data_IF_396625990915
#
_entry.id   IF_396625990915
#
_cell.length_a   1.000
_cell.length_b   1.000
_cell.length_c   1.000
_cell.angle_alpha   90.00
_cell.angle_beta   90.00
_cell.angle_gamma   90.00
#
_symmetry.space_group_name_H-M   'P 1'
#
loop_
_entity.id
_entity.type
_entity.pdbx_description
1 polymer ?
#
# COMPACT_ATOMS: atom_id res chain seq x y z
N UNK A 1 -30.39 -59.73 -43.23
CA UNK A 1 -29.47 -59.25 -42.99
C UNK A 1 -29.37 -57.47 -41.92
N UNK A 2 -30.49 -57.29 -42.29
CA UNK A 2 -30.38 -55.74 -41.56
C UNK A 2 -30.21 -55.42 -40.39
N UNK A 3 -30.64 -56.80 -39.42
CA UNK A 3 -30.95 -56.76 -37.80
C UNK A 3 -29.40 -56.72 -36.98
N UNK A 4 -28.51 -57.45 -37.46
CA UNK A 4 -27.09 -57.51 -37.28
C UNK A 4 -26.35 -56.03 -37.28
N UNK A 5 -27.04 -55.24 -38.62
CA UNK A 5 -25.74 -53.88 -38.88
C UNK A 5 -26.31 -53.64 -37.92
N UNK A 6 -27.61 -52.73 -37.43
CA UNK A 6 -28.36 -51.81 -36.10
C UNK A 6 -28.07 -52.31 -34.92
N UNK A 7 -27.48 -53.98 -34.71
CA UNK A 7 -26.59 -54.30 -33.19
C UNK A 7 -25.89 -53.63 -33.04
N UNK A 8 -24.89 -53.53 -34.14
CA UNK A 8 -23.21 -53.03 -34.27
C UNK A 8 -22.91 -51.14 -34.36
N UNK A 9 -23.44 -50.97 -34.89
CA UNK A 9 -23.61 -49.55 -34.48
C UNK A 9 -24.34 -48.98 -33.63
N UNK A 10 -25.72 -48.93 -32.94
CA UNK A 10 -26.08 -49.36 -31.58
C UNK A 10 -24.95 -49.71 -30.25
N UNK A 11 -24.35 -50.94 -30.58
CA UNK A 11 -22.80 -50.93 -30.34
C UNK A 11 -21.74 -49.94 -30.15
N UNK A 12 -21.64 -49.54 -31.20
CA UNK A 12 -20.31 -48.48 -31.80
C UNK A 12 -20.39 -47.15 -30.95
N UNK A 13 -21.83 -47.15 -31.12
CA UNK A 13 -22.26 -45.25 -30.34
C UNK A 13 -22.38 -45.84 -28.88
N UNK A 14 -22.82 -46.46 -28.05
CA UNK A 14 -22.79 -46.66 -26.64
C UNK A 14 -21.06 -47.00 -26.13
N UNK A 15 -20.18 -47.27 -26.98
CA UNK A 15 -18.35 -47.37 -26.48
C UNK A 15 -18.39 -46.22 -27.55
N UNK A 16 -18.90 -45.23 -27.91
CA UNK A 16 -18.27 -43.86 -28.27
C UNK A 16 -18.24 -43.03 -27.21
N UNK A 17 -19.96 -43.15 -26.71
CA UNK A 17 -20.32 -42.37 -25.26
C UNK A 17 -19.54 -42.35 -24.54
N UNK A 18 -19.33 -44.02 -23.91
CA UNK A 18 -18.92 -44.24 -22.96
C UNK A 18 -17.04 -44.06 -22.54
N UNK A 19 -16.67 -43.81 -24.06
CA UNK A 19 -15.14 -43.33 -24.08
C UNK A 19 -15.48 -41.58 -23.42
N UNK A 20 -16.24 -41.17 -24.14
CA UNK A 20 -16.10 -39.70 -23.92
C UNK A 20 -17.01 -39.57 -22.31
N UNK A 21 -17.35 -40.24 -21.44
CA UNK A 21 -17.82 -40.10 -20.51
C UNK A 21 -16.81 -40.37 -19.61
N UNK A 22 -15.67 -41.53 -19.96
CA UNK A 22 -14.17 -41.71 -19.27
C UNK A 22 -13.44 -41.08 -18.96
N UNK A 23 -13.19 -40.54 -20.48
CA UNK A 23 -12.48 -39.07 -20.77
C UNK A 23 -12.65 -38.03 -19.92
N UNK A 24 -13.61 -37.69 -19.80
CA UNK A 24 -14.49 -36.21 -19.11
C UNK A 24 -14.28 -36.58 -17.10
N UNK A 25 -14.57 -37.82 -17.32
CA UNK A 25 -14.40 -38.21 -15.73
C UNK A 25 -12.60 -37.91 -15.34
N UNK A 26 -11.78 -38.43 -16.05
CA UNK A 26 -10.59 -38.23 -15.85
C UNK A 26 -10.64 -37.06 -15.89
N UNK A 27 -10.15 -36.30 -16.61
CA UNK A 27 -10.35 -35.08 -16.81
C UNK A 27 -10.50 -34.05 -15.88
N UNK A 28 -12.00 -34.53 -15.12
CA UNK A 28 -12.13 -33.58 -13.96
C UNK A 28 -11.56 -34.35 -13.01
N UNK A 29 -11.26 -35.28 -12.61
CA UNK A 29 -10.57 -35.75 -11.51
C UNK A 29 -9.11 -35.17 -11.55
N UNK A 30 -8.72 -35.00 -12.77
CA UNK A 30 -7.22 -34.08 -12.77
C UNK A 30 -7.52 -32.76 -12.04
N UNK A 31 -8.14 -31.95 -13.05
CA UNK A 31 -8.57 -30.76 -12.63
C UNK A 31 -8.60 -30.54 -10.62
N UNK A 32 -9.79 -31.40 -10.32
CA UNK A 32 -10.01 -31.87 -8.79
C UNK A 32 -8.42 -32.07 -8.19
N UNK A 33 -7.77 -32.60 -8.29
CA UNK A 33 -6.56 -32.83 -8.00
C UNK A 33 -5.13 -31.68 -8.16
N UNK A 34 -5.79 -31.07 -9.03
CA UNK A 34 -4.39 -29.82 -9.34
C UNK A 34 -5.10 -28.86 -8.11
N UNK A 35 -6.24 -28.82 -8.21
CA UNK A 35 -6.97 -27.79 -7.13
C UNK A 35 -6.51 -27.89 -5.82
N UNK A 36 -6.45 -29.39 -5.57
CA UNK A 36 -5.92 -29.86 -4.50
C UNK A 36 -5.00 -29.55 -3.68
N UNK A 37 -4.07 -29.92 -5.05
CA UNK A 37 -2.31 -29.36 -4.63
C UNK A 37 -2.38 -28.14 -4.48
N UNK A 38 -3.21 -27.01 -5.43
CA UNK A 38 -2.77 -25.54 -5.27
C UNK A 38 -3.64 -25.32 -3.70
N UNK A 39 -4.35 -25.88 -3.33
CA UNK A 39 -5.20 -25.53 -2.34
C UNK A 39 -4.07 -26.31 -0.66
N UNK A 40 -3.38 -27.12 -1.15
CA UNK A 40 -2.18 -27.22 0.16
C UNK A 40 -1.09 -26.60 0.03
N UNK A 41 -0.82 -25.78 -1.27
CA UNK A 41 0.27 -24.65 -0.85
C UNK A 41 0.01 -23.26 -0.32
N UNK A 42 -0.51 -23.82 0.99
CA UNK A 42 -0.68 -22.27 1.73
C UNK A 42 0.42 -21.82 1.80
N UNK A 43 -0.06 -20.94 1.21
CA UNK A 43 1.33 -19.67 1.43
C UNK A 43 1.45 -19.47 2.92
N UNK A 44 2.24 -19.58 3.15
CA UNK A 44 2.53 -19.34 5.00
C UNK A 44 3.19 -17.85 4.38
N UNK A 45 2.13 -17.05 5.19
CA UNK A 45 2.71 -15.79 5.24
C UNK A 45 3.50 -15.61 6.41
N UNK A 46 5.00 -15.60 5.73
CA UNK A 46 6.13 -15.48 7.20
C UNK A 46 5.93 -14.28 7.63
N UNK A 47 5.73 -14.22 9.19
CA UNK A 47 5.54 -13.18 10.17
C UNK A 47 7.01 -12.66 9.36
N UNK A 48 6.81 -11.08 9.73
CA UNK A 48 7.63 -10.28 9.49
C UNK A 48 9.12 -10.21 9.96
N UNK A 49 10.27 -9.93 9.95
CA UNK A 49 11.59 -10.45 11.01
C UNK A 49 11.64 -8.77 11.38
N UNK A 50 12.66 -8.84 12.21
CA UNK A 50 12.55 -7.34 12.71
C UNK A 50 13.57 -6.71 11.38
N UNK A 51 14.13 -7.38 10.83
CA UNK A 51 15.39 -6.69 9.88
C UNK A 51 14.54 -6.43 8.60
N UNK A 52 13.38 -7.14 7.93
CA UNK A 52 12.61 -6.53 7.40
C UNK A 52 11.94 -5.12 7.63
N UNK A 53 12.01 -5.34 8.87
CA UNK A 53 10.92 -3.86 9.02
C UNK A 53 11.34 -2.99 9.35
N UNK A 54 13.13 -3.31 9.84
CA UNK A 54 14.46 -2.18 9.32
C UNK A 54 14.23 -1.52 8.03
N UNK A 55 14.28 -2.81 6.97
CA UNK A 55 15.06 -2.20 5.35
C UNK A 55 13.72 -1.66 5.32
N UNK A 56 12.04 -1.90 5.43
CA UNK A 56 11.41 -1.18 5.34
C UNK A 56 11.32 0.66 5.83
N UNK A 57 11.76 1.07 6.68
CA UNK A 57 12.29 1.94 7.31
C UNK A 57 13.39 2.82 6.61
N UNK A 58 14.53 2.11 6.25
CA UNK A 58 15.41 2.63 5.40
C UNK A 58 15.04 2.68 3.91
N UNK A 59 14.11 1.75 3.46
CA UNK A 59 13.38 2.21 2.02
C UNK A 59 12.89 3.33 2.13
N UNK A 60 11.62 3.74 3.20
CA UNK A 60 10.87 4.71 3.45
C UNK A 60 11.89 6.07 3.57
N UNK A 61 12.76 6.11 4.14
CA UNK A 61 14.30 7.17 4.28
C UNK A 61 14.16 7.58 2.77
N UNK A 62 14.62 6.18 1.51
CA UNK A 62 15.27 7.09 0.68
C UNK A 62 14.48 7.11 -0.14
N UNK A 63 12.82 6.66 -0.29
CA UNK A 63 11.55 7.73 -1.02
C UNK A 63 11.27 8.87 -0.60
N UNK A 64 11.65 9.09 0.71
CA UNK A 64 11.48 10.86 1.17
C UNK A 64 12.74 11.60 0.25
N UNK A 65 14.10 10.82 0.62
CA UNK A 65 15.29 11.71 -0.52
C UNK A 65 14.80 12.32 -1.43
N UNK A 66 14.24 10.82 -2.40
CA UNK A 66 14.17 10.75 -3.59
C UNK A 66 13.39 12.11 -3.78
N UNK A 67 12.03 11.79 -3.47
CA UNK A 67 10.91 12.90 -3.44
C UNK A 67 11.35 14.43 -3.11
N UNK A 68 11.77 14.88 -1.87
CA UNK A 68 12.29 15.80 -2.04
C UNK A 68 13.64 16.43 -2.43
N UNK A 69 14.87 15.31 -3.50
CA UNK A 69 15.75 15.69 -3.93
C UNK A 69 14.94 16.34 -5.43
N UNK A 70 13.88 16.02 -5.69
CA UNK A 70 13.89 16.48 -6.91
C UNK A 70 13.55 17.97 -7.14
N UNK A 71 14.27 18.80 -8.05
CA UNK A 71 14.26 20.24 -8.08
C UNK A 71 13.09 20.86 -8.83
N UNK A 72 12.58 20.13 -8.92
CA UNK A 72 10.96 20.96 -9.45
C UNK A 72 9.81 20.33 -8.83
N UNK A 73 10.00 19.12 -8.58
CA UNK A 73 8.83 18.53 -8.63
C UNK A 73 8.79 17.80 -6.69
N UNK A 74 9.54 18.69 -5.91
CA UNK A 74 9.56 18.41 -4.63
C UNK A 74 7.82 18.86 -3.84
N UNK A 75 7.96 18.40 -2.69
CA UNK A 75 6.63 18.78 -2.06
C UNK A 75 7.24 20.41 -1.28
N UNK A 76 6.16 20.57 -1.62
CA UNK A 76 6.51 22.33 -1.21
C UNK A 76 6.91 22.82 -0.16
N UNK A 77 7.14 23.74 0.44
CA UNK A 77 7.70 24.42 1.41
C UNK A 77 6.72 24.90 2.85
N UNK A 78 6.06 25.18 2.23
CA UNK A 78 4.58 25.38 2.79
C UNK A 78 3.53 24.30 3.39
N UNK A 79 3.65 23.16 2.57
CA UNK A 79 2.92 21.88 2.76
C UNK A 79 3.99 21.29 3.86
N UNK A 80 5.19 21.33 4.09
CA UNK A 80 6.24 20.56 4.85
C UNK A 80 6.34 21.46 6.16
N UNK A 81 5.73 22.79 5.84
CA UNK A 81 5.83 23.36 7.46
C UNK A 81 4.21 23.20 8.54
N UNK A 82 3.58 22.84 7.18
CA UNK A 82 1.72 22.31 8.07
C UNK A 82 1.85 21.07 8.30
N UNK A 83 2.69 20.04 8.15
CA UNK A 83 2.73 19.17 7.88
C UNK A 83 2.43 18.11 9.56
N UNK A 84 1.45 17.64 10.26
CA UNK A 84 1.82 17.43 10.93
C UNK A 84 1.83 15.81 11.48
N UNK A 85 1.79 15.33 10.44
CA UNK A 85 2.37 13.85 10.55
C UNK A 85 2.69 13.38 8.51
N UNK A 86 3.94 12.40 8.72
CA UNK A 86 3.90 12.16 7.04
C UNK A 86 3.87 10.20 7.22
N UNK A 87 3.35 9.38 6.25
CA UNK A 87 3.57 9.05 5.86
C UNK A 87 4.24 8.01 4.68
N UNK A 88 5.32 7.08 4.68
CA UNK A 88 6.11 6.92 3.19
C UNK A 88 5.58 5.45 3.04
N UNK A 89 5.31 5.31 1.82
CA UNK A 89 5.06 3.77 1.27
C UNK A 89 5.73 3.66 0.20
N UNK A 90 6.97 2.84 0.84
CA UNK A 90 7.97 2.42 -0.22
C UNK A 90 7.15 1.24 -1.48
N UNK A 91 7.47 1.44 -2.73
CA UNK A 91 6.74 0.37 -3.53
C UNK A 91 5.32 -0.11 -3.45
N UNK A 92 4.60 0.66 -3.03
CA UNK A 92 3.28 0.83 -3.39
C UNK A 92 2.65 -0.28 -4.93
N UNK A 93 2.15 -1.74 -4.86
CA UNK A 93 1.91 -2.45 -5.88
C UNK A 93 0.64 -2.01 -6.23
N UNK A 94 0.40 -1.45 -7.72
CA UNK A 94 -1.20 -1.45 -7.94
C UNK A 94 -0.90 -2.46 -9.49
N UNK A 95 -2.23 -4.09 -9.19
CA UNK A 95 -2.31 -4.75 -10.45
C UNK A 95 -3.54 -4.50 -11.13
N UNK A 96 -3.88 -4.48 -12.28
CA UNK A 96 -5.18 -4.50 -12.79
C UNK A 96 -5.36 -5.28 -14.20
N UNK A 97 -6.42 -6.41 -14.03
CA UNK A 97 -6.37 -7.13 -15.41
C UNK A 97 -7.77 -7.23 -15.38
N UNK A 98 -9.06 -6.24 -15.30
CA UNK A 98 -10.57 -5.87 -15.63
C UNK A 98 -10.85 -5.50 -13.95
N UNK A 99 -10.23 -6.37 -12.91
CA UNK A 99 -10.38 -5.68 -11.51
C UNK A 99 -8.70 -5.22 -10.96
N UNK A 100 -8.81 -4.07 -10.79
CA UNK A 100 -7.45 -4.02 -10.18
C UNK A 100 -7.45 -3.92 -8.42
N UNK A 101 -6.35 -4.77 -8.25
CA UNK A 101 -5.83 -4.26 -6.46
C UNK A 101 -4.58 -3.30 -6.11
N UNK A 102 -4.41 -2.78 -5.28
CA UNK A 102 -3.46 -2.31 -4.67
C UNK A 102 -2.79 -2.52 -3.38
N UNK A 103 -1.96 -2.61 -3.36
CA UNK A 103 -1.21 -2.96 -1.79
C UNK A 103 -0.02 -2.69 -1.35
N UNK A 104 0.41 -1.81 -0.57
CA UNK A 104 1.54 -0.83 0.01
C UNK A 104 1.94 -1.36 1.35
N UNK A 105 2.97 -1.58 1.87
CA UNK A 105 3.47 -1.62 3.21
C UNK A 105 4.21 -0.02 3.64
N UNK A 106 3.85 0.63 4.57
CA UNK A 106 5.10 1.75 4.97
C UNK A 106 4.68 2.61 6.64
N UNK A 107 5.55 3.29 6.49
CA UNK A 107 5.71 4.06 7.99
C UNK A 107 4.82 5.67 8.54
N UNK A 108 4.43 5.97 9.09
CA UNK A 108 3.94 7.26 9.96
C UNK A 108 4.95 7.15 10.84
N UNK A 109 5.36 8.82 10.76
CA UNK A 109 5.32 9.40 11.83
C UNK A 109 4.88 11.12 11.97
N UNK A 110 4.95 11.18 13.15
CA UNK A 110 3.64 12.72 13.30
C UNK A 110 4.77 13.29 14.42
N UNK A 111 4.68 14.61 14.16
CA UNK A 111 5.02 15.95 15.04
C UNK A 111 4.60 15.75 16.24
N UNK A 112 5.89 15.91 17.54
CA UNK A 112 5.61 16.09 18.63
C UNK A 112 5.92 17.64 18.94
N UNK A 113 5.98 17.53 20.32
CA UNK A 113 6.37 18.74 21.30
C UNK A 113 7.81 18.65 21.21
N UNK A 114 8.36 17.69 21.13
CA UNK A 114 9.99 17.53 21.16
C UNK A 114 10.47 17.73 19.50
N UNK A 115 9.86 17.18 18.64
CA UNK A 115 10.34 16.85 17.65
C UNK A 115 9.64 15.83 16.51
N UNK A 116 9.71 14.41 16.14
CA UNK A 116 8.99 13.57 15.76
C UNK A 116 8.96 12.29 16.44
N UNK A 117 7.76 11.40 15.94
CA UNK A 117 8.01 10.45 17.11
C UNK A 117 8.57 8.86 16.40
N UNK A 118 9.18 8.38 17.28
CA UNK A 118 8.97 7.12 16.09
C UNK A 118 7.91 6.95 15.27
N UNK A 119 8.63 5.84 14.29
CA UNK A 119 7.85 5.54 13.98
C UNK A 119 6.75 4.20 13.73
N UNK A 120 5.48 4.39 13.41
CA UNK A 120 4.74 2.89 13.20
C UNK A 120 4.53 2.32 12.40
N UNK A 121 4.20 1.25 12.02
CA UNK A 121 4.19 0.15 10.26
C UNK A 121 2.44 0.57 10.08
N UNK A 122 1.85 1.23 9.16
CA UNK A 122 1.16 0.78 8.64
C UNK A 122 0.74 -0.08 7.48
N UNK A 123 -0.40 -0.62 6.98
CA UNK A 123 -0.44 -1.30 5.64
C UNK A 123 -2.17 -0.76 4.99
N UNK A 124 -1.28 -0.40 3.56
CA UNK A 124 -2.53 -0.10 2.67
C UNK A 124 -2.70 -0.81 1.69
N UNK A 125 -4.60 -1.34 1.03
CA UNK A 125 -4.71 -2.25 0.28
C UNK A 125 -6.09 -1.84 -0.20
N UNK A 126 -6.30 -1.80 -1.76
CA UNK A 126 -7.19 -1.16 -1.61
C UNK A 126 -7.69 -2.02 -3.24
N UNK A 127 -8.82 -2.22 -3.34
CA UNK A 127 -9.00 -2.41 -5.32
C UNK A 127 -9.79 -1.30 -5.42
N UNK A 128 -9.78 -1.40 -7.37
CA UNK A 128 -10.04 -0.27 -8.45
C UNK A 128 -10.06 -0.94 -9.32
N UNK A 129 -11.32 -0.47 -10.11
CA UNK A 129 -11.76 -0.53 -10.70
C UNK A 129 -11.19 -0.31 -12.51
N UNK A 130 -10.35 -0.54 -13.44
CA UNK A 130 -10.42 -0.01 -14.48
C UNK A 130 -9.53 -0.86 -15.60
N UNK A 131 -9.80 -0.61 -16.77
CA UNK A 131 -9.31 -1.25 -18.04
C UNK A 131 -7.70 -1.61 -17.92
N UNK A 132 -6.99 -1.35 -17.17
CA UNK A 132 -5.31 -1.13 -17.25
C UNK A 132 -4.84 -2.96 -17.17
N UNK A 133 -3.80 -2.90 -17.97
CA UNK A 133 -3.37 -4.16 -18.16
C UNK A 133 -2.11 -4.18 -17.81
N UNK A 134 -1.71 -4.66 -16.22
CA UNK A 134 -0.29 -4.50 -15.89
C UNK A 134 -0.01 -4.15 -14.65
N UNK A 135 1.14 -4.15 -14.21
CA UNK A 135 1.54 -4.15 -12.88
C UNK A 135 2.25 -2.59 -12.66
N UNK A 136 1.92 -2.02 -11.34
CA UNK A 136 3.06 -0.55 -11.34
C UNK A 136 3.74 -0.24 -9.84
N UNK A 137 4.40 -0.48 -9.44
CA UNK A 137 5.11 -0.01 -8.26
C UNK A 137 5.35 1.08 -7.91
N UNK A 138 5.34 2.04 -7.44
CA UNK A 138 5.13 3.21 -6.95
C UNK A 138 5.06 3.54 -5.03
N UNK A 139 6.14 4.85 -5.10
CA UNK A 139 6.74 5.33 -4.32
C UNK A 139 5.74 6.05 -3.78
N UNK A 140 4.97 6.20 -2.63
CA UNK A 140 3.93 7.22 -1.71
C UNK A 140 4.38 7.96 -0.61
N UNK A 141 4.26 8.92 -0.72
CA UNK A 141 4.23 9.69 0.36
C UNK A 141 3.11 10.69 0.89
N UNK A 142 2.37 10.32 1.87
CA UNK A 142 1.23 10.77 2.78
C UNK A 142 1.64 12.29 3.48
N UNK A 143 1.09 13.02 3.57
CA UNK A 143 1.33 13.88 4.23
C UNK A 143 0.08 14.68 5.15
N UNK A 144 0.11 14.41 6.02
CA UNK A 144 -1.62 15.09 7.39
C UNK A 144 -0.65 16.87 7.32
N UNK A 145 -2.03 17.27 6.85
CA UNK A 145 -1.33 18.89 6.90
C UNK A 145 -2.49 19.61 8.02
N UNK A 146 -3.68 18.99 8.94
CA UNK A 146 -4.30 19.62 9.33
C UNK A 146 -4.66 18.05 10.68
N UNK A 147 -5.53 18.59 11.97
CA UNK A 147 -5.77 18.10 13.23
C UNK A 147 -6.50 17.12 12.59
N UNK A 148 -7.88 16.92 11.20
CA UNK A 148 -8.23 15.61 11.10
C UNK A 148 -7.57 14.74 10.36
N UNK A 149 -6.50 14.83 9.28
CA UNK A 149 -6.08 13.90 9.02
C UNK A 149 -4.93 13.16 9.73
N UNK A 150 -4.57 14.23 10.89
CA UNK A 150 -3.64 13.28 11.90
C UNK A 150 -4.79 12.36 12.89
N UNK A 151 -5.91 12.87 13.33
CA UNK A 151 -6.79 11.63 13.82
C UNK A 151 -7.41 11.03 12.85
N UNK A 152 -7.16 11.22 11.70
CA UNK A 152 -7.72 9.41 11.20
C UNK A 152 -6.39 8.93 10.77
N UNK A 153 -5.10 9.24 11.32
CA UNK A 153 -3.87 8.40 10.81
C UNK A 153 -3.88 7.86 12.36
N UNK A 154 -4.32 8.12 13.64
CA UNK A 154 -4.38 7.38 14.53
C UNK A 154 -5.69 6.58 14.73
N UNK A 155 -6.60 6.53 13.98
CA UNK A 155 -8.05 5.36 13.65
C UNK A 155 -7.13 4.06 13.70
N UNK A 156 -7.77 3.41 14.14
CA UNK A 156 -7.28 1.45 13.88
C UNK A 156 -7.23 1.02 12.11
N UNK A 157 -8.22 1.77 11.37
CA UNK A 157 -8.88 1.45 10.11
C UNK A 157 -9.18 2.96 9.61
N UNK A 158 -8.74 3.53 7.97
CA UNK A 158 -10.04 5.10 7.80
C UNK A 158 -9.60 4.00 6.25
N UNK A 159 -10.81 5.10 5.33
CA UNK A 159 -11.07 4.41 4.12
C UNK A 159 -10.54 5.72 3.08
N UNK A 160 -9.91 5.91 2.27
CA UNK A 160 -9.48 7.36 1.59
C UNK A 160 -10.71 7.36 0.59
N UNK A 161 -10.83 8.56 0.14
CA UNK A 161 -12.45 9.06 -0.34
C UNK A 161 -13.50 8.48 0.44
N UNK A 162 -13.69 7.88 1.41
CA UNK A 162 -15.17 7.83 2.38
C UNK A 162 -14.58 8.36 3.51
N UNK A 163 -14.10 7.87 4.51
CA UNK A 163 -13.45 8.20 6.02
C UNK A 163 -12.85 9.81 6.19
N UNK A 164 -11.85 10.08 4.95
CA UNK A 164 -10.42 10.37 4.64
C UNK A 164 -10.35 11.03 3.56
N UNK A 165 -10.67 12.63 3.25
CA UNK A 165 -9.91 13.04 2.14
C UNK A 165 -8.45 12.94 1.56
N UNK A 166 -8.22 12.35 0.73
CA UNK A 166 -6.58 12.35 0.08
C UNK A 166 -6.87 13.41 -1.59
N UNK A 167 -6.24 14.24 -1.58
CA UNK A 167 -5.82 14.75 -2.87
C UNK A 167 -4.17 14.62 -3.26
N UNK A 168 -4.32 14.62 -4.76
CA UNK A 168 -2.64 14.93 -5.16
C UNK A 168 -2.41 15.96 -4.50
N UNK A 169 -1.02 16.23 -3.78
CA UNK A 169 -0.61 17.07 -2.86
C UNK A 169 -0.14 18.32 -4.27
N UNK A 170 0.32 19.57 -4.36
CA UNK A 170 0.65 20.51 -5.73
C UNK A 170 2.35 20.22 -5.67
N UNK A 171 2.87 20.34 -6.62
CA UNK A 171 4.32 19.75 -6.79
C UNK A 171 5.33 21.38 -7.35
N UNK A 172 6.36 21.54 -7.12
CA UNK A 172 7.05 22.26 -7.55
C UNK A 172 7.08 24.03 -6.32
N UNK A 173 7.00 24.64 -7.26
CA UNK A 173 7.13 26.10 -6.95
C UNK A 173 6.03 26.71 -7.34
N UNK A 174 4.96 26.89 -7.82
CA UNK A 174 3.70 26.74 -8.26
C UNK A 174 2.28 26.88 -7.35
N UNK A 175 2.50 27.61 -6.48
CA UNK A 175 1.76 27.47 -5.07
C UNK A 175 0.17 28.58 -5.42
N UNK A 176 -0.53 28.92 -6.71
CA UNK A 176 -1.80 29.21 -7.12
C UNK A 176 -2.44 27.68 -7.37
N UNK A 177 -2.07 26.94 -7.27
CA UNK A 177 -3.25 25.69 -6.55
C UNK A 177 -3.05 25.47 -5.49
N UNK A 178 -2.88 26.27 -4.41
CA UNK A 178 -2.41 26.30 -3.20
C UNK A 178 -3.66 26.82 -2.50
N UNK A 179 -4.58 26.93 -2.56
CA UNK A 179 -5.68 28.09 -2.08
C UNK A 179 -7.00 26.69 -2.02
N UNK A 180 -6.64 25.94 -2.78
CA UNK A 180 -8.02 24.90 -2.93
C UNK A 180 -7.93 23.63 -1.71
N UNK A 181 -6.80 23.03 -1.90
CA UNK A 181 -6.49 21.66 -0.69
C UNK A 181 -6.60 22.47 0.34
N UNK A 182 -6.29 23.43 0.90
CA UNK A 182 -6.46 23.98 2.23
C UNK A 182 -7.61 23.73 2.72
N UNK A 183 -8.43 24.09 2.25
CA UNK A 183 -9.90 24.11 2.69
C UNK A 183 -10.12 22.26 2.57
N UNK A 184 -10.05 21.11 1.82
CA UNK A 184 -10.74 20.62 1.89
C UNK A 184 -9.97 18.88 1.97
N UNK A 185 -8.74 19.01 1.66
CA UNK A 185 -7.87 17.87 2.38
C UNK A 185 -7.41 17.74 3.29
N UNK A 186 -7.82 17.14 3.99
CA UNK A 186 -7.00 16.33 5.37
C UNK A 186 -5.67 15.62 4.88
N UNK A 187 -5.86 14.82 3.95
CA UNK A 187 -4.17 13.88 3.46
C UNK A 187 -4.10 14.11 2.03
N UNK A 188 -2.78 14.82 1.82
CA UNK A 188 -1.48 15.54 0.53
C UNK A 188 -1.19 14.24 0.50
N UNK A 189 -1.23 13.77 -1.07
CA UNK A 189 -0.56 12.77 -1.68
C UNK A 189 0.76 12.86 -2.32
N UNK A 190 1.83 12.00 -2.67
CA UNK A 190 3.31 12.52 -3.49
C UNK A 190 3.19 11.22 -3.76
N UNK A 191 3.29 11.07 -5.22
CA UNK A 191 3.40 9.72 -5.52
C UNK A 191 4.65 9.93 -6.76
N UNK A 192 5.84 8.79 -7.22
CA UNK A 192 6.31 8.77 -7.90
C UNK A 192 7.16 6.93 -8.35
N UNK A 193 6.62 6.87 -10.05
CA UNK A 193 6.90 5.95 -9.93
C UNK A 193 7.58 6.05 -11.37
N UNK A 194 8.96 4.41 -11.87
CA UNK A 194 10.08 5.03 -12.58
C UNK A 194 10.45 6.43 -12.91
N UNK A 195 10.92 6.89 -11.89
CA UNK A 195 11.35 8.54 -11.84
C UNK A 195 10.69 9.91 -12.02
N UNK A 196 9.22 9.44 -12.37
CA UNK A 196 8.25 10.47 -12.63
C UNK A 196 7.22 10.74 -11.69
N UNK A 197 7.08 11.97 -11.65
CA UNK A 197 5.51 12.16 -10.35
C UNK A 197 4.28 11.74 -11.19
N UNK A 198 3.32 11.29 -10.57
CA UNK A 198 2.41 10.65 -10.87
C UNK A 198 0.93 10.82 -10.58
N UNK A 199 0.18 11.18 -10.50
CA UNK A 199 -0.92 11.24 -9.74
C UNK A 199 -1.29 9.81 -9.62
N UNK A 200 -1.85 9.44 -8.57
CA UNK A 200 -2.20 7.78 -8.08
C UNK A 200 -3.39 8.12 -7.75
N UNK A 201 -4.35 7.49 -8.19
CA UNK A 201 -5.92 7.60 -7.51
C UNK A 201 -5.62 6.29 -6.08
N UNK A 202 -6.16 6.43 -4.89
CA UNK A 202 -5.98 6.19 -3.89
C UNK A 202 -7.66 5.58 -3.65
N UNK A 203 -8.43 6.33 -4.06
CA UNK A 203 -9.89 6.12 -3.60
C UNK A 203 -10.44 4.78 -3.24
N UNK A 204 -11.02 4.31 -2.35
CA UNK A 204 -11.38 2.80 -1.76
C UNK A 204 -10.25 2.33 -1.31
N UNK A 205 -9.20 3.12 -0.99
CA UNK A 205 -8.11 2.31 -0.39
C UNK A 205 -7.83 2.48 0.59
N UNK A 206 -7.94 1.21 2.04
CA UNK A 206 -8.00 0.88 3.05
C UNK A 206 -6.48 1.37 3.80
N UNK A 207 -6.05 1.87 4.86
CA UNK A 207 -5.37 2.15 5.40
C UNK A 207 -5.39 1.82 6.68
N UNK A 208 -4.72 1.33 7.27
CA UNK A 208 -4.92 0.40 8.12
C UNK A 208 -2.89 0.21 9.21
N UNK A 209 -3.29 -0.33 10.53
CA UNK A 209 -2.72 -0.10 11.45
C UNK A 209 -1.94 -1.41 11.50
N UNK A 210 -0.61 -1.63 11.26
CA UNK A 210 0.18 -2.88 11.04
C UNK A 210 0.38 -3.24 12.41
N UNK A 211 -0.12 -3.76 13.56
CA UNK A 211 0.24 -3.91 15.15
C UNK A 211 1.06 -4.95 15.35
N UNK A 212 0.56 -6.04 14.57
CA UNK A 212 1.88 -6.80 14.59
C UNK A 212 3.32 -6.15 14.00
N UNK A 213 3.49 -5.73 12.90
CA UNK A 213 4.88 -5.19 12.20
C UNK A 213 5.55 -4.53 13.71
N UNK A 214 4.50 -3.36 14.39
CA UNK A 214 4.98 -2.54 15.03
C UNK A 214 5.49 -3.18 16.47
N UNK A 215 4.98 -4.28 16.87
CA UNK A 215 5.13 -4.92 17.72
C UNK A 215 6.46 -5.96 18.01
N UNK A 216 6.46 -6.46 16.77
CA UNK A 216 7.85 -7.16 16.18
C UNK A 216 8.87 -5.98 16.58
N UNK A 217 9.05 -5.05 15.55
CA UNK A 217 10.05 -3.90 15.70
C UNK A 217 10.18 -3.46 16.93
N UNK A 218 9.44 -3.13 17.89
CA UNK A 218 9.74 -2.26 19.24
C UNK A 218 10.29 -3.58 20.04
N UNK A 219 9.74 -4.66 19.72
CA UNK A 219 9.79 -5.83 20.78
C UNK A 219 8.61 -5.71 21.55
N UNK A 220 7.83 -5.20 22.28
CA UNK A 220 6.35 -5.22 22.60
C UNK A 220 5.88 -4.56 22.37
N UNK A 221 4.16 -4.68 22.29
CA UNK A 221 3.11 -3.92 22.06
C UNK A 221 2.79 -2.43 22.63
N UNK A 222 2.68 -1.56 21.53
CA UNK A 222 2.38 0.16 21.99
C UNK A 222 1.39 0.59 20.92
N UNK A 223 0.70 1.06 22.19
CA UNK A 223 -0.54 1.52 21.47
C UNK A 223 -0.14 2.31 20.12
N UNK A 224 -0.91 2.92 19.12
CA UNK A 224 -0.26 3.36 18.17
C UNK A 224 0.05 4.58 18.33
N UNK A 225 -1.24 5.67 18.89
CA UNK A 225 -1.62 6.61 19.24
C UNK A 225 -0.44 7.36 20.72
N UNK A 226 -0.16 6.17 21.01
CA UNK A 226 1.02 6.37 22.24
C UNK A 226 2.47 6.63 22.08
N UNK A 227 2.82 5.90 20.28
CA UNK A 227 3.78 6.21 19.81
C UNK A 227 3.97 7.53 19.04
N UNK A 228 2.74 8.12 18.35
CA UNK A 228 2.80 8.72 17.26
C UNK A 228 2.70 10.13 18.47
N UNK A 229 1.91 10.28 19.61
CA UNK A 229 2.28 11.35 20.23
C UNK A 229 3.25 11.41 20.93
N UNK A 230 4.66 10.59 20.64
CA UNK A 230 5.86 10.51 21.26
C UNK A 230 6.37 10.47 22.76
N UNK A 231 5.53 9.54 22.92
CA UNK A 231 5.35 8.86 24.84
C UNK A 231 6.11 7.16 24.11
N UNK A 232 6.68 7.04 23.47
CA UNK A 232 7.87 5.86 22.67
C UNK A 232 8.72 6.55 22.31
N UNK A 233 10.38 6.04 23.27
CA UNK A 233 11.38 6.32 22.81
C UNK A 233 11.99 5.95 21.03
N UNK A 234 12.22 6.63 20.14
CA UNK A 234 12.74 6.24 19.08
C UNK A 234 13.92 5.47 18.95
N UNK A 235 13.75 4.12 18.80
CA UNK A 235 14.47 3.02 18.08
C UNK A 235 15.62 3.17 17.85
N UNK A 236 16.76 2.52 18.15
CA UNK A 236 18.29 3.51 17.25
C UNK A 236 18.34 3.29 15.60
N UNK A 237 17.73 2.13 15.16
CA UNK A 237 17.54 1.81 13.35
C UNK A 237 16.55 2.76 13.18
N UNK A 238 15.61 3.42 14.14
CA UNK A 238 14.72 4.28 13.19
C UNK A 238 15.74 5.70 13.16
N UNK A 239 16.37 6.31 13.97
CA UNK A 239 17.06 7.46 14.13
C UNK A 239 17.53 8.16 12.62
N UNK A 240 17.99 7.47 11.62
CA UNK A 240 17.95 8.00 10.37
C UNK A 240 17.05 8.52 9.79
N UNK A 241 15.94 7.52 9.71
CA UNK A 241 14.55 8.09 8.88
C UNK A 241 13.66 9.21 9.68
N UNK A 242 13.73 9.39 10.44
CA UNK A 242 13.16 10.26 11.45
C UNK A 242 13.94 11.61 11.94
N UNK A 243 15.41 11.66 11.86
CA UNK A 243 16.53 12.37 11.45
C UNK A 243 15.76 13.42 9.51
N UNK A 244 16.25 12.60 8.86
CA UNK A 244 15.85 12.60 7.43
C UNK A 244 14.08 13.73 7.50
N UNK A 245 12.72 13.07 8.21
CA UNK A 245 11.71 13.58 7.99
C UNK A 245 11.82 15.02 8.73
N UNK A 246 12.87 14.65 9.94
CA UNK A 246 13.20 16.69 10.62
C UNK A 246 14.23 17.64 10.24
N UNK A 247 14.77 17.30 9.35
CA UNK A 247 15.67 17.76 8.34
C UNK A 247 14.84 18.47 7.28
N UNK A 248 13.88 17.36 6.45
CA UNK A 248 12.92 18.28 5.43
C UNK A 248 11.83 19.49 6.24
N UNK A 249 11.18 18.76 7.13
CA UNK A 249 10.10 19.51 8.06
C UNK A 249 11.16 20.79 8.89
N UNK A 250 12.03 20.82 9.14
CA UNK A 250 12.79 21.67 9.88
C UNK A 250 13.23 22.96 9.15
N UNK A 251 13.97 22.32 8.22
CA UNK A 251 14.58 23.66 7.34
C UNK A 251 13.07 24.53 6.35
N UNK A 252 12.26 23.88 6.12
CA UNK A 252 11.56 24.23 5.26
C UNK A 252 10.67 25.54 6.54
N UNK A 253 10.57 25.39 7.59
CA UNK A 253 10.51 26.29 8.52
C UNK A 253 11.65 27.82 8.78
N UNK A 254 12.68 27.04 8.31
CA UNK A 254 13.70 28.55 9.13
C UNK A 254 14.48 29.00 7.26
N UNK A 255 13.71 28.38 6.06
CA UNK A 255 13.73 29.04 5.08
C UNK A 255 12.47 29.92 4.80
N UNK A 256 12.65 31.25 5.35
CA UNK A 256 11.86 32.56 5.05
C UNK A 256 12.52 33.43 4.33
#
# INVERSE_FOLDING_TARGET
MGWVAQALRRGMERMKEMKKTIAFNCLLRSICLMLAVFMMTGSAFAASTRDDLQARIDAAKLVLDRIMGAQDNSIPLDILRQATCVGVVPGLIKGAFVWGAQYGQGVVTCRTGHGWSAPVFIRMAGGSFGFQIGGQSTDLVLVAVNDRGFQDLLRSKFKIGGDAAATAGPVGRNTQAATDWKMSAELLTYSRSKGLFAGIDLDGTSVSQNKEDTEVYFGAPHPFESVLKGNVAVPAGAIPFVKTVAHYFVEAKNRQ
#
